data_IF_952061425419
#
_entry.id   IF_952061425419
#
_cell.length_a   1.000
_cell.length_b   1.000
_cell.length_c   1.000
_cell.angle_alpha   90.00
_cell.angle_beta   90.00
_cell.angle_gamma   90.00
#
_symmetry.space_group_name_H-M   'P 1'
#
loop_
_entity.id
_entity.type
_entity.pdbx_description
1 polymer ?
#
# COMPACT_ATOMS: atom_id res chain seq x y z
N UNK A 1 47.98 7.69 -7.00
CA UNK A 1 46.78 7.95 -8.15
C UNK A 1 45.48 7.98 -7.72
N UNK A 2 45.37 10.03 -6.91
CA UNK A 2 43.97 10.36 -6.21
C UNK A 2 42.37 9.82 -7.07
N UNK A 3 42.18 9.06 -6.71
CA UNK A 3 40.18 9.04 -7.10
C UNK A 3 39.69 10.31 -7.59
N UNK A 4 39.43 11.15 -8.51
CA UNK A 4 39.11 12.32 -8.45
C UNK A 4 37.33 12.27 -7.83
N UNK A 5 36.76 12.36 -7.31
CA UNK A 5 35.38 12.35 -6.97
C UNK A 5 34.71 13.04 -7.78
N UNK A 6 33.76 12.42 -8.73
CA UNK A 6 32.91 12.65 -9.81
C UNK A 6 31.87 13.66 -9.16
N UNK A 7 31.13 13.14 -8.55
CA UNK A 7 29.69 13.66 -7.92
C UNK A 7 29.57 13.55 -6.24
N UNK A 8 29.54 14.90 -5.46
CA UNK A 8 28.82 14.28 -4.36
C UNK A 8 27.27 15.09 -4.50
N UNK A 9 26.68 14.15 -3.63
CA UNK A 9 25.28 14.63 -3.47
C UNK A 9 24.40 14.31 -2.22
N UNK A 10 23.67 15.54 -1.68
CA UNK A 10 22.69 15.49 -0.45
C UNK A 10 21.51 15.03 -1.10
N UNK A 11 20.99 13.58 -0.28
CA UNK A 11 19.58 13.29 -0.34
C UNK A 11 18.61 13.12 1.11
N UNK A 12 17.72 14.15 1.09
CA UNK A 12 17.39 15.54 0.73
C UNK A 12 18.54 16.68 0.33
N UNK A 13 18.10 17.84 -0.44
CA UNK A 13 18.64 19.04 -0.24
C UNK A 13 18.35 19.92 0.70
N UNK A 14 16.99 19.75 0.83
CA UNK A 14 15.96 20.07 1.71
C UNK A 14 15.82 19.45 3.05
N UNK A 15 16.64 19.92 3.75
CA UNK A 15 16.66 19.18 4.78
C UNK A 15 14.80 19.23 6.02
N UNK A 16 14.59 18.82 6.69
CA UNK A 16 12.88 18.36 7.37
C UNK A 16 13.66 18.28 8.45
N UNK A 17 13.10 19.04 9.75
CA UNK A 17 12.95 18.44 11.12
C UNK A 17 12.81 16.89 11.30
N UNK A 18 13.57 15.87 12.20
CA UNK A 18 13.30 14.62 12.29
C UNK A 18 13.33 13.72 10.85
N UNK A 19 13.93 14.32 10.11
CA UNK A 19 14.11 13.31 8.53
C UNK A 19 15.70 13.23 8.59
N UNK A 20 16.39 11.86 8.23
CA UNK A 20 17.60 11.67 8.34
C UNK A 20 17.96 12.60 6.99
N UNK A 21 19.11 13.01 6.82
CA UNK A 21 20.17 13.95 5.99
C UNK A 21 21.07 12.77 5.49
N UNK A 22 21.37 12.26 4.05
CA UNK A 22 22.75 11.86 4.05
C UNK A 22 23.58 12.42 2.89
N UNK A 23 24.89 12.59 2.98
CA UNK A 23 25.86 13.23 2.26
C UNK A 23 26.44 11.99 1.31
N UNK A 24 26.40 11.82 0.13
CA UNK A 24 27.03 10.37 -0.40
C UNK A 24 28.28 11.14 -1.44
N UNK A 25 29.28 10.42 -1.88
CA UNK A 25 30.48 10.78 -2.93
C UNK A 25 30.42 9.44 -3.59
N UNK A 26 30.55 9.67 -4.76
CA UNK A 26 30.24 9.17 -6.31
C UNK A 26 32.02 8.95 -6.96
N UNK A 27 32.59 8.43 -6.90
CA UNK A 27 33.98 7.76 -7.03
C UNK A 27 33.51 7.79 -8.78
N UNK A 28 34.97 7.84 -9.45
CA UNK A 28 35.16 7.78 -10.65
C UNK A 28 35.44 6.36 -11.29
N UNK A 29 35.18 5.06 -10.12
CA UNK A 29 35.93 3.59 -10.92
C UNK A 29 35.11 2.98 -9.89
N UNK A 30 34.04 2.41 -10.30
CA UNK A 30 33.04 1.27 -9.53
C UNK A 30 34.00 -0.27 -9.61
N UNK A 31 34.80 -0.84 -9.66
CA UNK A 31 35.52 -1.76 -9.14
C UNK A 31 36.47 -1.73 -8.17
N UNK A 32 36.75 -0.96 -7.08
CA UNK A 32 37.67 -1.06 -6.43
C UNK A 32 36.31 -0.74 -5.09
N UNK A 33 36.51 -1.14 -3.74
CA UNK A 33 36.26 -1.04 -2.41
C UNK A 33 36.27 0.31 -2.13
N UNK A 34 34.98 1.33 -2.05
CA UNK A 34 35.19 2.11 -1.62
C UNK A 34 35.83 2.67 -0.16
N UNK A 35 36.26 3.92 -0.46
CA UNK A 35 37.29 4.27 0.73
C UNK A 35 36.62 4.25 2.29
N UNK A 36 37.07 4.29 3.28
CA UNK A 36 36.10 4.75 4.46
C UNK A 36 36.22 6.40 4.50
N UNK A 37 34.67 6.78 4.31
CA UNK A 37 34.67 8.16 4.50
C UNK A 37 34.09 8.42 5.40
N UNK A 38 34.69 9.41 6.37
CA UNK A 38 34.61 10.40 7.68
C UNK A 38 33.71 11.16 7.25
N UNK A 39 32.18 11.80 7.87
CA UNK A 39 31.23 12.70 7.40
C UNK A 39 31.37 13.37 8.79
N UNK A 40 31.31 15.06 9.11
CA UNK A 40 31.46 15.60 10.13
C UNK A 40 30.37 16.89 9.67
N UNK A 41 29.46 17.19 10.81
CA UNK A 41 28.45 17.83 10.32
C UNK A 41 28.44 19.15 11.42
N UNK A 42 28.22 20.55 10.53
CA UNK A 42 28.22 21.24 11.16
C UNK A 42 26.74 22.07 10.83
N UNK A 43 26.77 23.07 12.42
CA UNK A 43 25.33 23.98 12.10
C UNK A 43 25.97 25.49 11.21
N UNK A 44 25.47 26.01 10.21
CA UNK A 44 25.91 27.40 9.78
C UNK A 44 24.92 28.45 10.76
N UNK A 45 25.55 29.47 11.48
CA UNK A 45 25.04 30.49 12.12
C UNK A 45 24.78 31.75 11.12
N UNK A 46 24.14 32.76 11.40
CA UNK A 46 23.75 33.81 10.64
C UNK A 46 24.81 34.61 10.27
N UNK A 47 25.58 34.85 11.25
CA UNK A 47 27.37 35.91 11.09
C UNK A 47 28.41 34.49 10.18
N UNK A 48 27.86 33.39 9.60
CA UNK A 48 28.64 32.47 8.95
C UNK A 48 29.87 31.53 9.61
N UNK A 49 30.01 31.79 11.14
CA UNK A 49 30.11 30.90 11.78
C UNK A 49 29.86 29.21 11.73
N UNK A 50 30.71 28.06 11.78
CA UNK A 50 30.31 27.08 11.90
C UNK A 50 30.56 26.24 13.28
N UNK A 51 29.32 26.19 13.96
CA UNK A 51 29.34 24.74 15.06
C UNK A 51 28.85 23.46 14.45
N UNK A 52 30.34 22.94 15.51
CA UNK A 52 29.91 21.57 14.63
C UNK A 52 28.83 20.81 15.76
N UNK A 53 28.31 19.94 14.82
CA UNK A 53 26.78 19.00 15.40
C UNK A 53 27.35 17.56 15.69
N UNK A 54 28.08 16.76 15.22
CA UNK A 54 28.42 15.60 15.23
C UNK A 54 29.08 14.66 14.76
N UNK A 55 29.84 13.61 14.06
CA UNK A 55 30.69 12.87 13.16
C UNK A 55 29.96 11.16 12.74
N UNK A 56 29.19 11.53 12.27
CA UNK A 56 28.48 10.92 11.84
C UNK A 56 28.29 10.51 9.99
N UNK A 57 27.69 9.14 9.82
CA UNK A 57 27.49 9.41 8.32
C UNK A 57 25.91 10.04 7.83
N UNK A 58 24.83 9.89 8.67
CA UNK A 58 24.41 10.76 8.51
C UNK A 58 23.53 11.89 9.53
N UNK A 59 23.08 13.11 9.27
CA UNK A 59 22.18 13.88 10.29
C UNK A 59 20.72 14.07 10.43
N UNK A 60 20.26 13.80 11.80
CA UNK A 60 19.04 14.16 11.94
C UNK A 60 18.36 15.63 12.61
N UNK A 61 18.01 16.55 11.89
CA UNK A 61 17.85 18.00 11.90
C UNK A 61 16.82 17.82 13.24
N UNK A 62 17.02 19.03 13.83
CA UNK A 62 16.38 19.08 15.23
C UNK A 62 15.60 20.45 15.38
N UNK A 63 14.74 20.85 15.86
CA UNK A 63 14.36 22.01 16.01
C UNK A 63 14.91 23.40 16.44
N UNK A 64 16.35 23.03 16.85
CA UNK A 64 17.50 24.47 16.96
C UNK A 64 17.80 24.30 15.54
N UNK A 65 17.73 23.99 14.45
CA UNK A 65 18.13 24.22 13.13
C UNK A 65 17.30 24.66 12.00
N UNK A 66 16.27 24.74 12.64
CA UNK A 66 15.09 25.31 11.45
C UNK A 66 15.63 26.74 11.12
N UNK A 67 15.63 27.06 10.19
CA UNK A 67 16.11 28.35 9.37
C UNK A 67 17.29 28.11 9.23
N UNK A 68 18.08 27.50 9.73
CA UNK A 68 19.81 27.37 9.13
C UNK A 68 20.13 26.46 8.17
N UNK A 69 21.22 26.35 7.63
CA UNK A 69 21.48 25.90 6.75
C UNK A 69 22.46 24.55 7.51
N UNK A 70 22.36 23.15 7.08
CA UNK A 70 23.36 22.54 8.12
C UNK A 70 24.74 22.27 6.65
N UNK A 71 25.73 22.31 6.93
CA UNK A 71 26.85 21.66 6.40
C UNK A 71 27.44 21.02 6.47
N UNK A 72 28.09 19.68 5.92
CA UNK A 72 28.92 18.27 6.19
C UNK A 72 30.29 18.73 5.92
N UNK A 73 31.09 17.99 6.08
CA UNK A 73 32.48 17.77 6.06
C UNK A 73 32.99 16.80 5.58
N UNK A 74 33.27 16.00 4.17
CA UNK A 74 33.02 14.53 3.59
C UNK A 74 34.74 14.69 3.67
N UNK A 75 35.39 13.52 4.38
CA UNK A 75 36.91 13.39 4.46
C UNK A 75 37.31 12.16 4.06
N UNK A 76 37.93 11.68 2.87
CA UNK A 76 38.01 10.63 2.90
C UNK A 76 39.30 9.91 1.23
N UNK A 77 40.24 9.12 1.23
CA UNK A 77 40.46 8.86 -0.29
C UNK A 77 41.78 10.44 -0.61
N UNK A 78 42.18 10.97 0.73
CA UNK A 78 43.09 11.84 0.31
C UNK A 78 42.54 13.29 0.29
N UNK A 79 41.33 13.63 0.28
CA UNK A 79 40.12 14.66 -0.16
C UNK A 79 39.46 15.30 1.08
N UNK A 80 39.39 16.04 0.91
CA UNK A 80 37.67 17.02 1.58
C UNK A 80 36.80 17.43 1.51
N UNK A 81 35.40 17.99 0.92
CA UNK A 81 34.56 18.67 0.37
C UNK A 81 33.37 19.09 1.41
N UNK A 82 33.50 19.92 1.40
CA UNK A 82 32.29 20.91 2.22
C UNK A 82 30.65 21.15 1.51
N UNK A 83 29.57 20.82 1.74
CA UNK A 83 28.65 20.85 1.30
C UNK A 83 27.53 21.71 2.27
N UNK A 84 26.76 22.86 1.94
CA UNK A 84 25.53 23.47 2.53
C UNK A 84 24.29 22.91 1.74
N UNK A 85 23.05 22.81 3.13
CA UNK A 85 22.03 22.63 2.53
C UNK A 85 21.08 23.71 2.25
N UNK A 86 20.24 24.04 1.46
CA UNK A 86 19.02 24.62 2.38
C UNK A 86 18.77 24.86 3.67
N UNK A 87 18.07 26.24 4.50
CA UNK A 87 17.63 26.33 5.35
C UNK A 87 17.02 25.22 5.98
N UNK A 88 17.20 24.59 6.60
CA UNK A 88 16.19 23.67 7.88
C UNK A 88 14.65 23.86 7.52
N UNK A 89 13.90 22.93 7.04
CA UNK A 89 12.26 23.07 7.03
C UNK A 89 12.05 22.18 8.47
N UNK A 90 10.77 23.18 9.37
CA UNK A 90 10.04 22.72 10.50
C UNK A 90 9.22 21.33 9.83
N UNK A 91 9.08 20.43 10.34
CA UNK A 91 8.45 19.33 10.08
C UNK A 91 6.49 19.47 9.96
N UNK A 92 6.00 19.45 8.77
CA UNK A 92 4.90 20.42 8.06
C UNK A 92 3.82 19.73 8.67
N UNK A 93 2.85 20.53 9.76
CA UNK A 93 1.76 19.90 9.81
C UNK A 93 0.69 18.34 9.26
N UNK A 94 0.25 17.73 10.11
CA UNK A 94 -0.54 16.58 9.51
C UNK A 94 -1.78 16.99 9.87
N UNK A 95 -2.64 16.77 8.36
CA UNK A 95 -4.07 17.04 8.21
C UNK A 95 -4.69 15.70 8.74
N UNK A 96 -5.55 16.05 10.09
CA UNK A 96 -5.94 14.69 10.35
C UNK A 96 -7.10 14.12 9.63
N UNK A 97 -7.36 12.93 9.39
CA UNK A 97 -8.56 12.51 8.62
C UNK A 97 -9.67 11.51 9.87
N UNK A 98 -10.81 12.47 9.69
CA UNK A 98 -11.93 11.18 10.29
C UNK A 98 -12.47 10.26 10.16
N UNK A 99 -13.49 9.38 11.05
CA UNK A 99 -14.15 8.52 10.61
C UNK A 99 -15.38 9.01 10.36
N UNK A 100 -15.76 8.91 8.97
CA UNK A 100 -17.33 9.41 9.01
C UNK A 100 -18.27 7.91 9.19
N UNK A 101 -19.52 7.94 9.82
CA UNK A 101 -20.20 7.11 10.51
C UNK A 101 -21.27 7.44 9.60
N UNK A 102 -22.15 6.51 9.23
CA UNK A 102 -23.69 6.42 9.03
C UNK A 102 -24.36 7.79 9.94
N UNK A 103 -25.24 8.25 9.31
CA UNK A 103 -26.38 8.92 10.53
C UNK A 103 -26.87 7.54 11.47
N UNK A 104 -26.47 7.73 12.88
CA UNK A 104 -27.04 6.70 13.39
C UNK A 104 -28.41 5.80 13.51
N UNK A 105 -28.20 5.16 13.14
CA UNK A 105 -28.91 4.46 13.37
C UNK A 105 -29.09 3.57 14.53
N UNK A 106 -30.76 3.61 15.34
CA UNK A 106 -30.41 3.01 16.72
C UNK A 106 -29.79 1.51 17.21
N UNK A 107 -29.88 0.41 16.32
CA UNK A 107 -28.78 -0.68 15.79
C UNK A 107 -27.40 -0.43 16.11
N UNK A 108 -26.83 0.92 15.75
CA UNK A 108 -25.45 1.23 15.74
C UNK A 108 -25.11 1.91 16.83
N UNK A 109 -26.01 2.97 17.05
CA UNK A 109 -26.00 3.73 18.69
C UNK A 109 -25.58 2.86 19.80
N UNK A 110 -25.95 1.95 20.22
CA UNK A 110 -25.47 1.27 21.06
C UNK A 110 -24.23 0.17 21.26
N UNK A 111 -23.96 0.16 19.71
CA UNK A 111 -22.16 -0.73 19.90
C UNK A 111 -21.24 0.23 20.80
N UNK A 112 -20.88 -0.69 21.92
CA UNK A 112 -19.40 0.09 22.70
C UNK A 112 -18.18 0.02 21.34
N UNK A 113 -17.59 1.02 21.66
CA UNK A 113 -16.27 0.74 21.13
C UNK A 113 -15.73 -0.27 21.00
N UNK A 114 -15.45 -1.06 22.27
CA UNK A 114 -14.94 -2.20 22.33
C UNK A 114 -15.69 -3.42 21.15
N UNK A 115 -16.51 -2.98 21.03
CA UNK A 115 -17.40 -3.91 20.08
C UNK A 115 -16.92 -4.10 18.57
N UNK A 116 -16.39 -3.08 18.19
CA UNK A 116 -16.14 -2.23 17.10
C UNK A 116 -14.57 -2.31 16.62
N UNK A 117 -14.22 -2.20 15.05
CA UNK A 117 -12.74 -2.60 14.99
C UNK A 117 -12.43 -2.14 13.26
N UNK A 118 -11.26 -1.40 13.36
CA UNK A 118 -10.93 -0.90 12.16
C UNK A 118 -9.99 -1.66 11.17
N UNK A 119 -9.64 -1.51 9.93
CA UNK A 119 -9.31 -1.90 8.69
C UNK A 119 -8.69 -0.61 8.01
N UNK A 120 -7.44 -0.65 7.64
CA UNK A 120 -7.17 0.40 7.01
C UNK A 120 -6.34 -0.86 5.90
N UNK A 121 -6.47 0.05 4.40
CA UNK A 121 -5.74 -0.25 3.65
C UNK A 121 -4.74 1.21 2.94
N UNK A 122 -3.85 0.69 2.42
CA UNK A 122 -2.60 1.81 1.79
C UNK A 122 -1.45 0.84 0.69
N UNK A 123 -1.41 1.49 -0.50
CA UNK A 123 -0.43 1.53 -1.32
C UNK A 123 0.65 3.10 -0.66
N UNK A 124 2.02 2.26 -0.07
CA UNK A 124 2.79 3.65 0.37
C UNK A 124 3.91 4.06 -0.58
N UNK A 125 3.57 3.27 -1.76
CA UNK A 125 4.52 4.01 -3.30
C UNK A 125 5.89 3.93 -2.83
N UNK A 126 6.64 2.65 -2.82
CA UNK A 126 8.40 2.66 -2.66
C UNK A 126 8.98 3.38 -3.11
N UNK A 127 10.43 3.60 -2.78
CA UNK A 127 11.04 3.42 -3.52
C UNK A 127 11.46 2.93 -4.84
N UNK A 128 11.24 2.89 -6.22
CA UNK A 128 11.75 3.03 -7.12
C UNK A 128 12.99 2.96 -7.84
N UNK A 129 14.36 2.63 -7.34
CA UNK A 129 15.88 3.09 -8.12
C UNK A 129 15.62 3.56 -9.37
N UNK A 130 15.64 4.84 -9.57
CA UNK A 130 15.62 4.87 -11.20
C UNK A 130 14.21 5.50 -11.84
N UNK A 131 13.34 5.58 -11.12
CA UNK A 131 12.13 6.06 -11.17
C UNK A 131 11.88 7.93 -10.99
N UNK A 132 11.51 8.99 -11.85
CA UNK A 132 11.33 9.88 -11.86
C UNK A 132 10.44 10.66 -10.56
N UNK A 133 11.02 10.42 -9.50
CA UNK A 133 10.80 11.91 -8.47
C UNK A 133 11.22 12.88 -7.77
N UNK A 134 12.80 12.83 -9.19
CA UNK A 134 13.30 14.17 -8.98
C UNK A 134 13.22 15.52 -9.15
N UNK A 135 11.31 15.21 -9.95
CA UNK A 135 10.68 16.38 -10.67
C UNK A 135 9.86 16.88 -9.27
N UNK A 136 10.03 15.89 -8.12
CA UNK A 136 8.97 16.50 -6.78
C UNK A 136 9.44 16.59 -5.27
N UNK A 137 10.81 17.36 -5.98
CA UNK A 137 11.66 18.03 -4.89
C UNK A 137 11.59 17.20 -3.93
N UNK A 138 11.94 17.74 -2.86
CA UNK A 138 12.64 17.04 -1.62
C UNK A 138 11.09 16.21 -0.54
N UNK A 139 10.11 16.46 -0.93
CA UNK A 139 8.96 16.29 -0.59
C UNK A 139 8.49 14.65 -0.79
N UNK A 140 9.53 14.66 -2.33
CA UNK A 140 9.51 12.96 -2.98
C UNK A 140 10.33 11.95 -2.09
N UNK A 141 11.55 12.26 -0.94
CA UNK A 141 12.55 12.28 -1.04
C UNK A 141 11.36 10.88 0.43
N UNK A 142 12.69 9.44 0.53
CA UNK A 142 12.27 8.63 0.53
C UNK A 142 12.31 8.53 2.44
N UNK A 143 13.25 9.39 2.50
CA UNK A 143 13.57 9.54 4.11
C UNK A 143 12.65 10.53 4.40
N UNK A 144 11.96 11.44 3.83
CA UNK A 144 10.59 12.16 4.59
C UNK A 144 9.53 11.54 4.58
N UNK A 145 9.14 10.65 3.44
CA UNK A 145 7.94 9.94 3.09
C UNK A 145 7.73 8.74 3.79
N UNK A 146 8.92 8.06 3.87
CA UNK A 146 8.52 7.06 5.16
C UNK A 146 8.49 7.57 6.59
N UNK A 147 8.57 9.00 6.90
CA UNK A 147 8.90 9.32 8.36
C UNK A 147 6.78 9.94 8.38
N UNK A 148 6.78 10.26 7.04
CA UNK A 148 5.18 10.81 7.06
C UNK A 148 4.29 9.80 7.17
N UNK A 149 4.80 8.45 6.18
CA UNK A 149 3.58 7.48 6.19
C UNK A 149 3.33 7.18 7.68
N UNK A 150 4.38 6.76 8.16
CA UNK A 150 4.01 6.38 10.02
C UNK A 150 3.42 6.97 11.10
N UNK A 151 3.67 8.53 10.63
CA UNK A 151 3.23 9.61 11.36
C UNK A 151 1.33 9.53 11.09
N UNK A 152 0.88 9.30 9.54
CA UNK A 152 0.06 9.29 8.96
C UNK A 152 -0.77 8.21 9.44
N UNK A 153 -0.86 6.95 9.28
CA UNK A 153 -1.44 5.92 9.59
C UNK A 153 -1.37 5.77 11.11
N UNK A 154 -0.52 5.97 11.87
CA UNK A 154 -0.93 5.81 13.14
C UNK A 154 -1.96 7.43 13.81
N UNK A 155 -1.89 8.32 13.22
CA UNK A 155 -2.74 9.26 13.64
C UNK A 155 -4.29 8.83 13.17
N UNK A 156 -3.89 7.75 11.88
CA UNK A 156 -5.51 7.02 12.08
C UNK A 156 -6.37 6.34 13.21
N UNK A 157 -5.45 5.47 13.75
CA UNK A 157 -5.57 4.78 15.04
C UNK A 157 -6.10 3.14 14.67
N UNK A 158 -5.97 2.90 13.22
CA UNK A 158 -6.50 1.92 13.17
C UNK A 158 -6.27 0.58 13.53
N UNK A 159 -7.33 -0.63 13.71
CA UNK A 159 -7.09 -1.47 14.54
C UNK A 159 -6.17 -2.90 13.75
N UNK A 160 -6.62 -2.51 12.70
CA UNK A 160 -5.38 -3.53 11.93
C UNK A 160 -4.99 -2.45 10.34
N UNK A 161 -4.21 -2.87 9.97
CA UNK A 161 -3.17 -1.88 8.24
C UNK A 161 -3.07 -3.58 7.36
N UNK A 162 -3.26 -2.87 6.65
CA UNK A 162 -2.82 -3.84 4.82
C UNK A 162 -2.33 -2.97 4.01
N UNK A 163 -0.96 -2.98 4.45
CA UNK A 163 -0.31 -2.03 3.73
C UNK A 163 0.28 -2.95 2.34
N UNK A 164 0.25 -1.84 1.08
CA UNK A 164 1.28 -2.38 -0.10
C UNK A 164 2.63 -1.63 -0.84
N UNK A 165 3.35 -2.21 -1.30
CA UNK A 165 4.86 -1.62 -1.44
C UNK A 165 5.46 -1.36 -0.71
N UNK A 166 6.03 -2.11 0.38
CA UNK A 166 6.77 -2.26 1.11
C UNK A 166 7.89 -2.87 0.72
N UNK A 167 8.85 -2.13 0.47
CA UNK A 167 10.78 -2.59 0.73
C UNK A 167 11.11 -3.43 1.93
N UNK A 168 11.77 -4.47 1.87
CA UNK A 168 11.64 -5.61 2.75
C UNK A 168 12.73 -4.95 3.62
N UNK A 169 13.87 -4.52 3.42
CA UNK A 169 14.26 -3.49 4.27
C UNK A 169 13.85 -2.62 5.21
N UNK A 170 13.44 -1.81 4.77
CA UNK A 170 12.29 -0.94 5.37
C UNK A 170 11.37 -1.48 6.31
N UNK A 171 10.57 -2.35 5.89
CA UNK A 171 9.52 -3.28 6.99
C UNK A 171 10.66 -3.22 8.08
N UNK A 172 11.43 -4.16 7.72
CA UNK A 172 12.26 -4.36 9.56
C UNK A 172 13.13 -3.70 10.06
N UNK A 173 13.25 -2.54 9.12
CA UNK A 173 14.57 -1.07 9.79
C UNK A 173 13.71 -0.26 10.43
N UNK A 174 12.62 0.23 9.99
CA UNK A 174 11.48 1.48 10.02
C UNK A 174 9.93 0.64 10.41
N UNK A 175 9.10 0.02 9.77
CA UNK A 175 8.00 0.61 9.67
C UNK A 175 7.50 -0.90 11.04
N UNK A 176 8.20 -1.75 10.95
CA UNK A 176 8.31 -2.64 11.89
C UNK A 176 8.85 -2.24 13.40
N UNK A 177 9.51 -1.57 13.72
CA UNK A 177 9.68 -1.36 15.18
C UNK A 177 9.28 0.21 15.20
N UNK A 178 9.03 1.22 14.44
CA UNK A 178 8.27 2.01 14.55
C UNK A 178 6.68 1.67 14.51
N UNK A 179 5.81 1.10 13.97
CA UNK A 179 4.43 0.48 14.82
C UNK A 179 4.43 -0.30 15.80
N UNK A 180 5.53 -0.89 15.82
CA UNK A 180 5.28 -1.47 17.01
C UNK A 180 5.51 -0.71 18.67
N UNK A 181 6.24 0.53 18.71
CA UNK A 181 6.13 1.68 19.73
C UNK A 181 4.32 1.74 19.84
N UNK A 182 3.49 1.81 19.11
CA UNK A 182 2.19 2.04 18.88
C UNK A 182 1.14 0.96 19.05
N UNK A 183 1.71 -0.49 19.46
CA UNK A 183 1.23 -1.39 20.19
C UNK A 183 0.87 -2.88 18.74
N UNK A 184 1.45 -2.60 17.54
CA UNK A 184 1.14 -3.30 16.41
C UNK A 184 2.36 -4.59 16.48
N UNK A 185 1.99 -5.54 15.79
CA UNK A 185 2.51 -6.85 15.51
C UNK A 185 2.23 -6.42 13.88
N UNK A 186 3.21 -7.02 13.48
CA UNK A 186 3.47 -6.82 11.59
C UNK A 186 3.93 -8.52 11.08
N UNK A 187 3.01 -8.75 9.72
CA UNK A 187 3.47 -10.08 8.88
C UNK A 187 3.93 -9.45 7.94
N UNK A 188 5.10 -9.46 6.85
CA UNK A 188 5.34 -9.02 6.00
C UNK A 188 5.33 -10.67 4.81
N UNK A 189 5.52 -10.28 3.65
CA UNK A 189 5.60 -11.05 2.64
C UNK A 189 5.85 -10.38 1.43
N UNK A 190 7.19 -10.47 0.98
CA UNK A 190 8.01 -9.95 -0.27
C UNK A 190 7.30 -10.75 -1.55
N UNK A 191 7.28 -9.93 -2.49
CA UNK A 191 6.89 -10.25 -3.51
C UNK A 191 7.66 -11.40 -4.67
N UNK A 192 7.47 -12.31 -5.13
CA UNK A 192 7.83 -13.55 -5.42
C UNK A 192 9.12 -13.57 -6.37
N UNK A 193 8.99 -12.21 -6.97
CA UNK A 193 9.26 -11.92 -8.58
C UNK A 193 10.92 -11.18 -7.60
N UNK A 194 12.13 -11.95 -8.28
CA UNK A 194 13.56 -11.92 -7.41
C UNK A 194 14.05 -10.15 -7.50
N UNK A 195 13.85 -9.38 -8.45
CA UNK A 195 13.68 -8.03 -9.21
C UNK A 195 13.52 -6.92 -8.25
N UNK A 196 11.94 -7.56 -7.83
CA UNK A 196 11.11 -7.05 -6.94
C UNK A 196 11.59 -7.01 -5.31
N UNK A 197 11.46 -6.01 -4.62
CA UNK A 197 12.20 -5.99 -3.60
C UNK A 197 11.04 -5.23 -2.64
N UNK A 198 10.22 -5.17 -2.67
CA UNK A 198 8.77 -4.81 -1.56
C UNK A 198 7.62 -6.10 -1.91
N UNK A 199 6.95 -5.98 -1.23
CA UNK A 199 6.03 -6.32 -0.60
C UNK A 199 4.67 -6.10 0.31
N UNK A 200 3.80 -7.21 0.50
CA UNK A 200 2.73 -6.72 1.48
C UNK A 200 2.67 -6.94 2.99
N UNK A 201 2.42 -6.01 4.02
CA UNK A 201 2.62 -5.80 4.99
C UNK A 201 0.96 -6.06 5.64
N UNK A 202 1.11 -6.84 6.50
CA UNK A 202 -0.34 -6.76 7.59
C UNK A 202 -0.02 -6.97 9.05
N UNK A 203 -0.86 -5.56 9.29
CA UNK A 203 -0.56 -5.24 10.88
C UNK A 203 -1.52 -5.57 11.92
N UNK A 204 -1.47 -5.45 13.03
CA UNK A 204 -3.11 -5.32 13.64
C UNK A 204 -2.61 -5.30 15.14
N UNK A 205 -3.67 -4.96 15.98
CA UNK A 205 -3.22 -4.28 17.73
C UNK A 205 -2.81 -5.55 17.94
N UNK A 206 -1.55 -5.55 19.06
CA UNK A 206 -1.38 -6.99 19.47
C UNK A 206 -2.28 -6.99 20.64
N UNK A 207 -2.68 -5.80 21.31
CA UNK A 207 -3.86 -5.95 22.87
C UNK A 207 -5.27 -6.52 22.08
N UNK A 208 -5.55 -6.27 20.73
CA UNK A 208 -6.67 -6.44 20.42
C UNK A 208 -6.77 -7.65 19.37
N UNK A 209 -6.39 -8.24 18.58
CA UNK A 209 -6.21 -9.20 17.98
C UNK A 209 -5.01 -9.94 18.11
N UNK A 210 -5.46 -11.27 18.35
CA UNK A 210 -4.60 -12.55 18.19
C UNK A 210 -4.17 -13.14 17.16
N UNK A 211 -3.03 -13.05 16.06
CA UNK A 211 -2.54 -13.97 15.15
C UNK A 211 -2.92 -15.48 15.43
N UNK A 212 -3.97 -16.41 14.67
CA UNK A 212 -4.15 -17.58 14.68
C UNK A 212 -3.08 -18.35 13.66
N UNK A 213 -3.28 -17.57 12.41
CA UNK A 213 -2.44 -18.37 10.99
C UNK A 213 -2.33 -17.24 10.33
N UNK A 214 -1.50 -17.89 9.56
CA UNK A 214 -0.96 -17.34 8.36
C UNK A 214 -0.98 -17.71 7.02
N UNK A 215 -1.53 -17.52 6.05
CA UNK A 215 -1.62 -18.08 4.70
C UNK A 215 -0.48 -17.62 3.48
N UNK A 216 0.24 -17.58 2.99
CA UNK A 216 1.27 -16.57 1.93
C UNK A 216 0.73 -17.10 0.38
N UNK A 217 -0.23 -16.61 -0.86
CA UNK A 217 -0.36 -16.86 -2.01
C UNK A 217 0.49 -16.32 -2.50
N UNK A 218 1.23 -17.06 -3.41
CA UNK A 218 1.90 -17.00 -4.50
C UNK A 218 1.51 -17.45 -6.17
N UNK A 219 1.00 -16.00 -6.66
CA UNK A 219 0.05 -15.98 -8.24
C UNK A 219 0.69 -17.19 -8.59
N UNK A 220 1.92 -16.71 -8.99
CA UNK A 220 2.77 -17.88 -9.78
C UNK A 220 2.90 -19.32 -9.75
N UNK A 221 2.72 -19.78 -8.32
CA UNK A 221 2.20 -21.36 -7.97
C UNK A 221 1.20 -21.68 -8.38
N UNK A 222 -0.27 -20.76 -8.66
CA UNK A 222 -1.47 -21.12 -9.34
C UNK A 222 -1.47 -20.82 -10.10
N UNK A 223 -0.58 -20.38 -11.02
CA UNK A 223 -0.27 -20.33 -12.64
C UNK A 223 -0.16 -21.91 -13.06
N UNK A 224 1.41 -21.87 -12.47
CA UNK A 224 1.81 -23.13 -12.54
C UNK A 224 0.91 -24.30 -13.01
N UNK A 225 0.06 -24.15 -11.34
CA UNK A 225 -1.08 -25.23 -11.09
C UNK A 225 -2.47 -25.26 -12.54
N UNK A 226 -2.75 -23.77 -12.60
CA UNK A 226 -3.65 -23.92 -13.67
C UNK A 226 -3.05 -24.21 -15.33
N UNK A 227 -1.86 -23.93 -15.62
CA UNK A 227 -1.22 -23.98 -16.57
C UNK A 227 -0.90 -25.26 -16.84
N UNK A 228 -0.70 -26.61 -16.32
CA UNK A 228 -0.32 -27.92 -16.12
C UNK A 228 -2.47 -28.54 -17.03
N UNK A 229 -3.32 -27.88 -16.47
CA UNK A 229 -4.54 -28.15 -16.74
C UNK A 229 -4.65 -27.91 -18.66
N UNK A 230 -3.66 -27.06 -19.02
CA UNK A 230 -3.61 -27.09 -20.24
C UNK A 230 -2.81 -28.18 -21.05
N UNK A 231 -3.20 -27.63 -22.52
CA UNK A 231 -3.07 -29.41 -23.34
C UNK A 231 -1.65 -29.26 -23.40
N UNK A 232 -1.08 -28.98 -24.68
CA UNK A 232 0.37 -29.46 -24.85
C UNK A 232 1.63 -28.32 -23.64
N UNK A 233 2.84 -29.15 -23.85
CA UNK A 233 3.90 -28.79 -23.17
C UNK A 233 4.05 -27.26 -23.94
N UNK A 234 3.98 -26.57 -25.17
CA UNK A 234 4.36 -25.09 -25.33
C UNK A 234 2.92 -24.49 -24.85
N UNK A 235 1.78 -25.06 -25.03
CA UNK A 235 0.66 -24.14 -24.44
C UNK A 235 0.65 -23.89 -23.05
N UNK A 236 1.40 -24.96 -22.17
CA UNK A 236 1.47 -24.74 -20.69
C UNK A 236 2.25 -24.02 -20.51
N UNK A 237 3.61 -23.73 -20.97
CA UNK A 237 4.59 -22.90 -20.99
C UNK A 237 4.05 -21.40 -21.29
N UNK A 238 3.29 -20.99 -22.55
CA UNK A 238 3.05 -20.15 -22.97
C UNK A 238 1.69 -19.32 -21.68
N UNK A 239 0.91 -19.94 -21.22
CA UNK A 239 0.27 -19.79 -20.09
C UNK A 239 1.01 -19.39 -18.64
N UNK A 240 2.11 -19.91 -18.07
CA UNK A 240 2.87 -19.80 -17.11
C UNK A 240 3.65 -18.70 -17.30
N UNK A 241 4.29 -18.14 -18.67
CA UNK A 241 5.20 -17.18 -19.02
C UNK A 241 3.88 -15.91 -18.83
N UNK A 242 3.09 -16.31 -19.47
CA UNK A 242 1.55 -14.57 -19.28
C UNK A 242 0.96 -14.64 -17.96
N UNK A 243 0.87 -15.70 -16.96
CA UNK A 243 0.33 -15.44 -15.80
C UNK A 243 1.43 -14.96 -14.62
N UNK A 244 2.39 -15.73 -14.83
CA UNK A 244 3.65 -15.36 -13.70
C UNK A 244 3.95 -13.97 -13.76
N UNK A 245 4.10 -13.20 -12.57
CA UNK A 245 4.05 -11.66 -12.80
C UNK A 245 4.94 -11.54 -10.97
N UNK A 246 5.14 -12.62 -10.00
CA UNK A 246 5.54 -12.30 -9.10
C UNK A 246 4.73 -11.88 -8.45
N UNK A 247 3.59 -11.00 -8.25
CA UNK A 247 2.56 -10.57 -7.09
C UNK A 247 2.26 -11.62 -6.25
N UNK A 248 1.35 -11.58 -4.38
CA UNK A 248 2.01 -12.25 -3.82
C UNK A 248 0.25 -11.53 -3.17
N UNK A 249 -0.11 -12.35 -2.56
CA UNK A 249 -1.28 -12.04 -1.41
C UNK A 249 -0.77 -12.32 0.18
N UNK A 250 -0.91 -11.94 1.21
CA UNK A 250 -1.07 -12.69 2.45
C UNK A 250 -2.34 -12.70 3.29
N UNK A 251 -2.50 -13.32 3.61
CA UNK A 251 -3.99 -13.59 4.76
C UNK A 251 -3.97 -14.08 6.01
N UNK A 252 -4.13 -13.11 6.74
CA UNK A 252 -4.06 -13.62 8.13
C UNK A 252 -5.23 -13.84 8.91
N UNK A 253 -5.53 -15.13 9.77
CA UNK A 253 -6.53 -15.34 10.45
C UNK A 253 -6.11 -14.80 12.25
N UNK A 254 -6.99 -13.69 12.17
CA UNK A 254 -7.14 -13.17 13.82
C UNK A 254 -7.86 -13.63 14.32
N UNK A 255 -8.21 -13.52 15.85
CA UNK A 255 -9.01 -13.62 17.03
C UNK A 255 -9.30 -12.32 17.55
N UNK A 256 -10.12 -11.87 17.79
CA UNK A 256 -10.63 -10.67 18.60
C UNK A 256 -10.45 -11.14 20.21
N UNK A 257 -9.69 -9.88 21.13
CA UNK A 257 -9.38 -10.29 22.19
C UNK A 257 -10.67 -10.03 23.04
N UNK A 258 -11.60 -10.28 23.27
CA UNK A 258 -12.60 -9.96 24.38
C UNK A 258 -13.40 -10.37 24.88
N UNK A 259 -13.08 -12.09 24.92
CA UNK A 259 -14.06 -12.85 25.33
C UNK A 259 -14.89 -13.50 24.32
N UNK A 260 -15.08 -12.68 23.09
CA UNK A 260 -16.24 -13.39 22.79
C UNK A 260 -15.55 -14.16 21.54
N UNK A 261 -14.72 -14.38 21.32
CA UNK A 261 -13.98 -15.51 20.33
C UNK A 261 -14.12 -15.16 18.65
N UNK A 262 -14.50 -13.82 18.51
CA UNK A 262 -14.65 -13.68 17.34
C UNK A 262 -13.37 -13.68 16.45
N UNK A 263 -13.45 -14.15 14.82
CA UNK A 263 -12.38 -14.38 14.29
C UNK A 263 -12.78 -13.84 13.00
N UNK A 264 -11.51 -13.15 12.04
CA UNK A 264 -11.55 -12.46 11.40
C UNK A 264 -10.45 -12.79 9.90
N UNK A 265 -11.03 -13.49 9.11
CA UNK A 265 -9.62 -13.71 8.19
C UNK A 265 -9.49 -12.03 7.12
N UNK A 266 -8.10 -11.74 7.35
CA UNK A 266 -7.87 -10.04 6.60
C UNK A 266 -6.96 -10.92 5.82
N UNK A 267 -7.23 -10.22 4.26
CA UNK A 267 -6.47 -10.46 3.23
C UNK A 267 -6.20 -9.25 2.76
N UNK A 268 -4.55 -9.18 2.35
CA UNK A 268 -3.87 -8.02 1.65
C UNK A 268 -3.01 -8.86 0.46
N UNK A 269 -3.32 -7.45 -0.58
CA UNK A 269 -2.45 -7.78 -1.78
C UNK A 269 -1.90 -6.74 -3.05
N UNK A 270 -1.67 -6.64 -3.43
CA UNK A 270 -1.12 -5.73 -4.86
C UNK A 270 -0.99 -6.40 -6.09
N UNK A 271 -2.30 -6.56 -6.85
CA UNK A 271 -2.53 -7.49 -7.85
C UNK A 271 -1.71 -6.07 -9.45
N UNK A 272 -1.24 -7.14 -10.39
CA UNK A 272 0.06 -6.87 -11.38
C UNK A 272 -1.21 -5.63 -12.20
N UNK A 273 -0.44 -4.49 -12.33
CA UNK A 273 -1.21 -3.15 -13.46
C UNK A 273 -1.29 -3.64 -14.45
N UNK A 274 0.13 -4.64 -15.20
CA UNK A 274 -0.09 -5.01 -16.40
C UNK A 274 -1.45 -5.45 -16.96
N UNK A 275 -2.17 -5.41 -16.27
CA UNK A 275 -3.51 -6.63 -16.13
C UNK A 275 -4.72 -6.34 -17.31
N UNK A 276 -4.62 -4.95 -17.86
CA UNK A 276 -5.58 -5.02 -18.95
C UNK A 276 -5.27 -5.58 -20.61
N UNK A 277 -4.34 -6.31 -20.12
CA UNK A 277 -3.78 -6.71 -21.18
C UNK A 277 -3.59 -8.34 -21.09
N UNK A 278 -4.76 -9.15 -21.21
CA UNK A 278 -4.74 -10.16 -21.73
C UNK A 278 -5.57 -11.42 -19.86
N UNK A 279 -6.35 -10.96 -19.11
CA UNK A 279 -6.79 -11.64 -18.17
C UNK A 279 -6.43 -11.77 -16.66
N UNK A 280 -4.94 -11.18 -16.94
CA UNK A 280 -4.11 -11.26 -15.28
C UNK A 280 -4.70 -11.14 -14.46
N UNK A 281 -5.17 -9.48 -14.17
CA UNK A 281 -5.90 -9.10 -12.84
C UNK A 281 -7.22 -10.26 -12.20
N UNK A 282 -7.74 -10.45 -13.78
CA UNK A 282 -8.84 -11.60 -13.25
C UNK A 282 -8.43 -12.77 -13.20
N UNK A 283 -7.40 -13.48 -13.09
CA UNK A 283 -6.41 -14.65 -12.59
C UNK A 283 -6.27 -14.48 -11.63
N UNK A 284 -5.51 -13.35 -10.91
CA UNK A 284 -4.43 -12.93 -9.68
C UNK A 284 -5.95 -13.06 -8.54
N UNK A 285 -7.26 -12.12 -8.81
CA UNK A 285 -8.07 -11.56 -8.14
C UNK A 285 -9.23 -12.31 -7.94
N UNK A 286 -9.60 -13.71 -8.51
CA UNK A 286 -10.47 -14.97 -8.95
C UNK A 286 -9.52 -15.54 -7.88
N UNK A 287 -8.27 -16.09 -7.85
CA UNK A 287 -7.25 -16.88 -7.25
C UNK A 287 -7.21 -16.50 -5.54
N UNK A 288 -6.78 -15.32 -5.94
CA UNK A 288 -7.09 -14.53 -4.36
C UNK A 288 -8.29 -14.86 -3.45
N UNK A 289 -9.57 -14.32 -4.11
CA UNK A 289 -10.84 -14.81 -3.71
C UNK A 289 -10.87 -16.41 -2.85
N UNK A 290 -10.38 -17.03 -3.61
CA UNK A 290 -10.70 -18.23 -3.89
C UNK A 290 -9.65 -19.28 -2.39
N UNK A 291 -8.80 -18.59 -2.51
CA UNK A 291 -7.33 -18.91 -1.74
C UNK A 291 -8.20 -18.66 -0.13
N UNK A 292 -8.65 -17.33 -0.07
CA UNK A 292 -8.97 -17.01 0.83
C UNK A 292 -9.97 -17.22 1.49
N UNK A 293 -11.49 -17.71 0.74
CA UNK A 293 -12.40 -18.31 0.90
C UNK A 293 -11.69 -19.91 1.54
N UNK A 294 -10.93 -20.71 1.40
CA UNK A 294 -10.25 -22.14 1.35
C UNK A 294 -9.48 -21.73 2.90
N UNK A 295 -8.51 -20.59 2.81
CA UNK A 295 -8.34 -20.58 4.44
C UNK A 295 -8.75 -20.25 5.52
N UNK A 296 -10.05 -19.51 5.12
CA UNK A 296 -11.22 -19.35 5.99
C UNK A 296 -11.88 -20.30 6.58
N UNK A 297 -11.87 -20.75 5.84
CA UNK A 297 -12.24 -22.66 6.10
C UNK A 297 -13.81 -22.86 6.54
N UNK A 298 -14.11 -22.28 7.48
CA UNK A 298 -15.30 -21.91 8.55
C UNK A 298 -15.97 -21.15 7.60
N UNK A 299 -17.24 -21.67 7.30
CA UNK A 299 -18.49 -20.71 6.87
C UNK A 299 -18.55 -19.57 7.67
N UNK A 300 -18.31 -19.93 8.84
CA UNK A 300 -18.70 -18.39 10.24
C UNK A 300 -17.62 -17.42 9.99
N UNK A 301 -16.37 -17.85 9.76
CA UNK A 301 -15.66 -16.77 9.65
C UNK A 301 -15.21 -15.51 8.76
N UNK A 302 -15.72 -14.04 8.92
CA UNK A 302 -16.03 -13.37 7.92
C UNK A 302 -14.79 -13.19 7.26
N UNK A 303 -14.74 -12.69 6.25
CA UNK A 303 -13.07 -11.71 5.58
C UNK A 303 -13.56 -10.76 4.86
N UNK A 304 -12.34 -9.85 5.10
CA UNK A 304 -11.96 -8.67 4.60
C UNK A 304 -10.99 -8.56 3.62
N UNK A 305 -10.85 -7.86 2.36
CA UNK A 305 -10.01 -8.16 1.68
C UNK A 305 -9.59 -7.04 1.04
N UNK A 306 -8.59 -6.17 1.30
CA UNK A 306 -7.72 -5.22 1.46
C UNK A 306 -6.78 -5.56 0.26
N UNK A 307 -6.11 -4.07 -0.71
CA UNK A 307 -5.51 -3.95 -1.36
C UNK A 307 -5.31 -2.95 -2.32
N UNK A 308 -4.12 -2.72 -3.12
CA UNK A 308 -4.47 -2.39 -4.57
C UNK A 308 -4.93 -3.46 -5.65
N UNK A 309 -5.91 -3.20 -5.90
CA UNK A 309 -6.52 -4.38 -7.07
C UNK A 309 -5.83 -4.03 -8.43
N UNK A 310 -5.33 -2.92 -8.56
CA UNK A 310 -5.11 -2.67 -9.96
C UNK A 310 -6.31 -2.71 -10.76
N UNK A 311 -7.55 -2.09 -10.47
CA UNK A 311 -8.43 -2.79 -11.39
C UNK A 311 -9.82 -1.47 -11.06
N UNK A 312 -10.50 -1.10 -11.70
CA UNK A 312 -11.49 0.16 -12.18
C UNK A 312 -12.66 -0.88 -11.58
N UNK A 313 -13.86 -0.01 -11.02
CA UNK A 313 -14.78 -0.30 -11.08
C UNK A 313 -16.03 -0.78 -11.98
N UNK A 314 -15.42 -0.61 -13.18
CA UNK A 314 -16.37 -1.20 -14.27
C UNK A 314 -15.60 -2.65 -14.75
N UNK A 315 -14.36 -2.92 -14.35
CA UNK A 315 -13.73 -4.02 -14.33
C UNK A 315 -14.50 -5.40 -14.24
N UNK A 316 -14.35 -6.49 -15.45
CA UNK A 316 -14.52 -7.69 -14.88
C UNK A 316 -14.05 -7.97 -13.57
N UNK A 317 -12.92 -7.77 -12.87
CA UNK A 317 -12.10 -8.16 -12.31
C UNK A 317 -13.16 -7.68 -10.97
N UNK A 318 -13.52 -6.53 -11.06
CA UNK A 318 -14.39 -5.55 -9.49
C UNK A 318 -15.83 -6.19 -9.99
N UNK A 319 -16.13 -6.33 -10.82
CA UNK A 319 -17.78 -7.21 -10.83
C UNK A 319 -17.43 -8.72 -10.52
N UNK A 320 -16.45 -9.50 -10.56
CA UNK A 320 -16.76 -10.39 -10.33
C UNK A 320 -16.55 -10.65 -8.69
N UNK A 321 -16.05 -9.60 -7.76
CA UNK A 321 -15.61 -9.52 -6.50
C UNK A 321 -17.32 -9.66 -6.36
N UNK A 322 -17.69 -8.52 -6.52
CA UNK A 322 -18.99 -8.11 -6.19
C UNK A 322 -20.12 -8.67 -6.78
N UNK A 323 -20.17 -9.27 -7.73
CA UNK A 323 -21.77 -10.22 -7.86
C UNK A 323 -20.89 -11.07 -7.56
N UNK A 324 -20.27 -12.05 -7.39
CA UNK A 324 -19.72 -13.36 -7.08
C UNK A 324 -19.49 -14.47 -8.36
N UNK A 325 -20.41 -13.62 -9.47
CA UNK A 325 -20.52 -14.24 -10.55
C UNK A 325 -19.71 -13.39 -11.91
N UNK A 326 -19.41 -13.82 -13.27
CA UNK A 326 -19.32 -13.44 -14.63
C UNK A 326 -20.01 -14.10 -15.69
N UNK A 327 -20.65 -13.63 -16.14
CA UNK A 327 -21.20 -14.09 -17.24
C UNK A 327 -19.81 -13.87 -18.76
N UNK A 328 -19.52 -14.59 -18.69
CA UNK A 328 -18.63 -14.87 -19.84
C UNK A 328 -19.33 -15.30 -21.77
N UNK A 329 -20.25 -15.54 -21.20
CA UNK A 329 -21.02 -16.05 -22.73
C UNK A 329 -21.48 -14.00 -23.42
N UNK A 330 -22.19 -13.71 -22.26
CA UNK A 330 -22.56 -12.14 -23.49
C UNK A 330 -21.20 -11.29 -23.14
N UNK A 331 -19.62 -11.58 -23.54
CA UNK A 331 -18.79 -10.95 -23.78
C UNK A 331 -18.57 -10.99 -25.22
N UNK A 332 -18.85 -11.79 -25.80
CA UNK A 332 -18.24 -12.17 -27.70
C UNK A 332 -18.27 -11.13 -28.42
N UNK A 333 -18.97 -9.94 -28.25
CA UNK A 333 -19.30 -8.71 -28.95
C UNK A 333 -18.74 -7.47 -28.63
N UNK A 334 -17.59 -7.00 -27.47
CA UNK A 334 -17.08 -6.00 -27.78
C UNK A 334 -16.23 -5.37 -27.20
N UNK A 335 -15.17 -6.70 -26.97
CA UNK A 335 -13.75 -6.60 -26.56
C UNK A 335 -13.30 -7.39 -27.15
N UNK A 336 -12.19 -7.34 -27.88
CA UNK A 336 -11.67 -8.32 -28.75
C UNK A 336 -9.99 -7.51 -28.10
N UNK A 337 -10.14 -8.83 -26.94
CA UNK A 337 -8.94 -8.93 -26.61
C UNK A 337 -8.06 -9.92 -27.34
N UNK A 338 -6.88 -9.93 -27.97
CA UNK A 338 -6.16 -10.13 -29.06
C UNK A 338 -6.35 -11.59 -29.06
N UNK A 339 -7.04 -12.30 -30.58
CA UNK A 339 -7.31 -13.25 -30.44
C UNK A 339 -5.98 -13.85 -31.08
N UNK A 340 -5.04 -14.63 -29.37
CA UNK A 340 -4.01 -15.34 -29.62
C UNK A 340 -5.07 -16.99 -29.40
N UNK A 341 -4.66 -17.54 -30.37
CA UNK A 341 -5.25 -18.59 -30.63
C UNK A 341 -4.80 -19.59 -29.48
N UNK A 342 -5.98 -20.27 -28.48
CA UNK A 342 -5.80 -20.56 -27.25
C UNK A 342 -5.97 -20.24 -25.80
N UNK A 343 -6.12 -18.49 -26.01
CA UNK A 343 -6.62 -17.51 -24.79
C UNK A 343 -7.88 -17.50 -24.28
N UNK A 344 -8.93 -17.60 -25.11
CA UNK A 344 -10.26 -18.27 -24.97
C UNK A 344 -10.54 -18.89 -23.89
N UNK A 345 -9.30 -20.03 -23.94
CA UNK A 345 -9.62 -21.56 -23.12
C UNK A 345 -8.73 -20.96 -22.27
N UNK A 346 -7.94 -20.42 -21.55
CA UNK A 346 -7.24 -19.49 -20.29
C UNK A 346 -7.96 -18.86 -20.00
N UNK A 347 -9.41 -17.98 -20.06
CA UNK A 347 -10.21 -17.39 -19.17
C UNK A 347 -11.34 -18.23 -18.81
N UNK A 348 -11.87 -18.98 -20.04
CA UNK A 348 -12.70 -19.93 -19.44
C UNK A 348 -12.32 -21.07 -19.02
N UNK A 349 -11.12 -21.23 -18.66
CA UNK A 349 -10.56 -22.90 -18.11
C UNK A 349 -10.28 -21.53 -16.17
N UNK A 350 -9.74 -20.26 -16.22
CA UNK A 350 -9.64 -19.93 -14.68
C UNK A 350 -10.73 -19.72 -14.39
N UNK A 351 -12.29 -19.28 -14.90
CA UNK A 351 -13.26 -19.23 -14.46
C UNK A 351 -14.15 -20.40 -14.04
N UNK A 352 -13.86 -21.62 -15.22
CA UNK A 352 -14.49 -22.40 -14.84
C UNK A 352 -13.66 -23.50 -13.25
N UNK A 353 -12.90 -23.14 -13.58
CA UNK A 353 -12.03 -23.74 -12.19
C UNK A 353 -11.96 -23.15 -11.23
N UNK A 354 -12.31 -21.86 -11.06
CA UNK A 354 -12.31 -20.83 -9.80
C UNK A 354 -13.58 -20.05 -9.41
N UNK A 355 -14.49 -20.40 -10.13
CA UNK A 355 -15.93 -19.98 -9.31
C UNK A 355 -15.89 -20.38 -7.77
N UNK A 356 -16.39 -18.90 -7.28
CA UNK A 356 -16.44 -19.12 -5.67
C UNK A 356 -17.43 -20.47 -5.24
N UNK A 357 -16.56 -20.98 -4.13
CA UNK A 357 -17.38 -22.34 -3.79
C UNK A 357 -18.64 -21.76 -2.95
N UNK A 358 -18.62 -20.52 -2.58
CA UNK A 358 -19.75 -20.07 -1.63
C UNK A 358 -19.95 -18.90 -2.55
N UNK A 359 -21.51 -18.90 -2.70
CA UNK A 359 -22.03 -17.59 -3.06
C UNK A 359 -21.72 -16.54 -2.28
N UNK A 360 -20.59 -15.82 -1.78
CA UNK A 360 -20.12 -14.84 -0.95
C UNK A 360 -20.59 -13.87 -1.64
N UNK A 361 -21.16 -12.67 -1.72
CA UNK A 361 -21.45 -11.31 -2.31
C UNK A 361 -20.89 -10.49 -0.99
N UNK A 362 -19.14 -10.39 -1.36
CA UNK A 362 -18.40 -9.36 -1.14
C UNK A 362 -19.06 -7.82 -1.77
N UNK A 363 -18.77 -6.96 -0.46
CA UNK A 363 -19.68 -5.40 -1.11
C UNK A 363 -17.93 -4.45 -0.66
N UNK A 364 -17.94 -3.69 -1.68
CA UNK A 364 -17.09 -2.22 -1.19
C UNK A 364 -17.16 -1.58 0.21
N UNK A 365 -16.70 -1.69 0.78
CA UNK A 365 -16.91 -0.64 1.96
C UNK A 365 -17.19 0.81 1.51
N UNK A 366 -16.53 1.71 0.77
CA UNK A 366 -16.58 3.01 0.14
C UNK A 366 -18.15 2.81 -0.88
N UNK A 367 -18.26 1.75 -1.60
CA UNK A 367 -19.58 1.74 -2.35
C UNK A 367 -20.59 1.51 -1.28
N UNK A 368 -20.88 0.61 -0.54
CA UNK A 368 -21.91 0.25 0.12
C UNK A 368 -22.18 2.15 1.00
N UNK A 369 -21.04 2.78 1.74
CA UNK A 369 -21.04 4.02 2.00
C UNK A 369 -21.80 4.78 1.45
N UNK A 370 -21.29 4.78 0.58
CA UNK A 370 -21.76 6.14 -0.48
C UNK A 370 -23.33 5.78 -0.72
N UNK A 371 -23.19 4.74 -1.42
CA UNK A 371 -24.74 4.04 -1.51
C UNK A 371 -26.00 4.29 -0.24
N UNK A 372 -25.77 4.34 0.81
CA UNK A 372 -26.33 4.42 2.18
C UNK A 372 -26.45 5.88 2.83
N UNK A 373 -25.42 6.80 2.03
CA UNK A 373 -26.04 8.45 2.24
C UNK A 373 -27.14 8.50 1.67
N UNK A 374 -27.70 9.87 2.90
CA UNK A 374 -29.22 10.39 2.08
C UNK A 374 -28.70 11.49 0.65
N UNK A 375 -29.81 11.35 -0.16
CA UNK A 375 -29.44 12.12 -1.06
C UNK A 375 -29.51 13.54 -0.99
N UNK A 376 -28.58 14.55 -1.47
CA UNK A 376 -27.90 15.86 -1.35
C UNK A 376 -27.07 15.89 -0.01
N UNK A 377 -26.56 14.82 0.40
CA UNK A 377 -25.59 15.18 1.31
C UNK A 377 -24.01 15.18 0.79
N UNK A 378 -23.39 16.54 1.77
CA UNK A 378 -22.29 16.91 1.04
C UNK A 378 -21.18 16.18 0.93
N UNK A 379 -20.90 15.00 1.42
CA UNK A 379 -19.91 14.11 1.12
C UNK A 379 -20.36 12.94 -0.02
N UNK A 380 -21.61 12.75 -0.85
CA UNK A 380 -21.13 12.64 -1.98
C UNK A 380 -20.72 13.37 -3.32
N UNK A 381 -20.56 14.23 -3.10
CA UNK A 381 -19.41 15.16 -3.85
C UNK A 381 -17.77 14.37 -4.23
N UNK A 382 -17.83 13.82 -3.10
CA UNK A 382 -16.21 12.49 -3.18
C UNK A 382 -16.34 11.34 -3.91
N UNK A 383 -17.65 10.95 -4.58
CA UNK A 383 -18.08 9.83 -5.25
C UNK A 383 -17.87 10.03 -6.61
N UNK A 384 -17.09 8.93 -7.18
CA UNK A 384 -17.58 8.46 -8.96
C UNK A 384 -19.36 9.09 -9.43
N UNK A 385 -18.87 9.79 -10.93
CA UNK A 385 -20.46 10.61 -11.37
C UNK A 385 -21.08 9.45 -10.98
N UNK A 386 -20.62 8.00 -11.64
CA UNK A 386 -21.68 7.55 -12.65
C UNK A 386 -21.80 5.95 -11.21
N UNK A 387 -21.26 5.56 -10.58
CA UNK A 387 -20.44 4.62 -9.33
C UNK A 387 -20.70 5.23 -7.97
N UNK A 388 -20.82 4.23 -7.20
CA UNK A 388 -20.96 4.01 -5.87
C UNK A 388 -19.46 4.89 -5.03
N UNK A 389 -18.11 4.15 -5.90
CA UNK A 389 -17.05 4.43 -5.18
C UNK A 389 -16.15 5.86 -5.48
N UNK A 390 -15.39 5.70 -4.22
CA UNK A 390 -14.57 7.08 -4.52
C UNK A 390 -14.25 8.00 -5.92
N UNK A 391 -14.41 9.22 -5.71
CA UNK A 391 -13.83 9.75 -7.07
C UNK A 391 -12.33 9.01 -7.40
N UNK A 392 -11.40 8.85 -6.45
CA UNK A 392 -10.13 8.03 -7.23
C UNK A 392 -9.22 7.55 -5.52
N UNK A 393 -8.30 6.86 -5.76
CA UNK A 393 -8.11 6.42 -4.61
C UNK A 393 -6.15 6.41 -4.68
N UNK A 394 -6.18 6.51 -6.10
CA UNK A 394 -4.77 6.90 -7.34
C UNK A 394 -4.75 7.99 -7.52
N UNK A 395 -3.59 9.09 -7.68
CA UNK A 395 -3.50 10.09 -8.36
C UNK A 395 -2.40 10.63 -8.52
N UNK A 396 -1.88 10.42 -10.00
CA UNK A 396 -0.59 10.87 -11.07
C UNK A 396 -1.15 11.90 -11.80
N UNK A 397 -1.30 13.27 -11.56
CA UNK A 397 -2.00 14.00 -12.74
C UNK A 397 -1.12 13.96 -14.30
N UNK A 398 -1.98 13.87 -15.14
CA UNK A 398 -2.94 14.03 -15.48
C UNK A 398 -4.33 12.76 -15.13
N UNK A 399 -3.17 11.58 -14.62
CA UNK A 399 -4.26 9.88 -14.76
C UNK A 399 -4.80 10.27 -13.13
N UNK A 400 -6.06 9.53 -12.98
CA UNK A 400 -6.49 9.11 -11.76
C UNK A 400 -7.48 7.72 -11.47
N UNK A 401 -7.57 7.57 -10.81
CA UNK A 401 -8.14 5.74 -11.18
C UNK A 401 -8.62 5.36 -9.68
N UNK A 402 -9.69 4.73 -9.46
CA UNK A 402 -9.62 4.01 -8.19
C UNK A 402 -9.10 2.43 -8.61
N UNK A 403 -8.24 2.14 -7.69
CA UNK A 403 -7.46 1.24 -7.62
C UNK A 403 -7.59 -0.04 -6.53
N UNK A 404 -8.10 0.95 -4.92
CA UNK A 404 -7.52 0.47 -4.12
C UNK A 404 -8.95 -0.08 -3.08
N UNK A 405 -8.92 -1.15 -2.68
CA UNK A 405 -10.39 -1.79 -2.17
C UNK A 405 -10.30 -2.14 -0.46
N UNK A 406 -11.59 -1.98 0.08
CA UNK A 406 -11.75 -3.03 1.01
C UNK A 406 -13.07 -3.65 0.79
N UNK A 407 -13.00 -4.98 0.73
CA UNK A 407 -14.14 -5.46 0.31
C UNK A 407 -14.48 -6.37 1.45
N UNK A 408 -15.63 -7.13 2.27
CA UNK A 408 -15.87 -7.51 3.44
C UNK A 408 -17.01 -8.28 2.79
N UNK A 409 -17.21 -9.52 3.90
CA UNK A 409 -18.39 -10.02 3.79
C UNK A 409 -19.65 -9.42 4.43
N UNK A 410 -20.57 -9.16 3.94
CA UNK A 410 -21.90 -8.46 4.28
C UNK A 410 -22.73 -9.29 4.54
N UNK A 411 -22.66 -10.75 5.12
CA UNK A 411 -23.48 -11.68 5.42
C UNK A 411 -23.16 -11.70 7.11
N UNK A 412 -21.61 -11.63 7.16
CA UNK A 412 -21.11 -11.48 8.41
C UNK A 412 -20.84 -10.52 9.48
N UNK A 413 -20.70 -9.39 8.34
CA UNK A 413 -19.85 -8.12 9.35
C UNK A 413 -20.93 -6.85 8.87
N UNK A 414 -21.51 -6.16 9.89
CA UNK A 414 -21.90 -4.84 9.90
C UNK A 414 -20.48 -3.91 9.61
N UNK A 415 -20.65 -2.90 8.56
CA UNK A 415 -20.08 -1.86 8.23
C UNK A 415 -20.70 -0.48 8.95
N UNK A 416 -19.59 0.21 9.50
CA UNK A 416 -20.44 1.68 10.46
C UNK A 416 -19.67 2.87 9.70
N UNK A 417 -18.91 3.13 8.86
CA UNK A 417 -18.30 4.39 8.34
C UNK A 417 -17.20 3.87 8.14
N UNK A 418 -16.33 5.04 7.29
CA UNK A 418 -15.34 5.27 6.33
C UNK A 418 -14.53 6.31 7.23
N UNK A 419 -13.17 5.95 6.54
CA UNK A 419 -11.88 7.46 6.97
C UNK A 419 -12.42 7.99 5.93
N UNK A 420 -12.29 9.42 5.99
CA UNK A 420 -12.46 10.09 5.34
C UNK A 420 -11.84 10.91 4.50
N UNK A 421 -12.31 10.78 2.45
CA UNK A 421 -11.80 10.74 1.53
C UNK A 421 -10.75 12.57 2.04
N UNK A 422 -9.72 12.58 1.72
CA UNK A 422 -9.12 14.11 1.69
C UNK A 422 -9.46 15.03 0.77
N UNK A 423 -9.54 15.98 0.60
CA UNK A 423 -9.56 17.23 0.26
C UNK A 423 -8.84 17.57 -1.32
N UNK A 424 -8.77 16.57 -2.19
CA UNK A 424 -8.07 16.99 -3.53
C UNK A 424 -8.65 16.88 -4.47
N UNK A 425 -7.77 17.60 -5.35
CA UNK A 425 -9.06 17.80 -6.99
C UNK A 425 -7.89 17.06 -7.74
N UNK A 426 -7.91 16.53 -8.95
CA UNK A 426 -7.78 16.22 -9.82
C UNK A 426 -6.69 16.50 -10.56
N UNK A 427 -6.18 18.10 -10.33
CA UNK A 427 -4.79 18.57 -10.78
C UNK A 427 -3.89 19.07 -9.51
N UNK A 428 -4.16 18.14 -8.17
CA UNK A 428 -3.75 18.29 -7.67
C UNK A 428 -2.09 17.09 -7.89
N UNK A 429 -1.04 17.31 -7.10
CA UNK A 429 0.27 16.09 -7.63
C UNK A 429 0.53 15.56 -6.47
N UNK A 430 0.90 14.17 -6.40
CA UNK A 430 0.91 13.70 -5.66
C UNK A 430 2.04 12.49 -5.51
N UNK A 431 3.08 12.20 -4.93
CA UNK A 431 3.23 12.34 -3.30
C UNK A 431 3.39 13.84 -3.89
N UNK A 432 3.13 14.50 -1.99
CA UNK A 432 3.30 16.12 -1.74
C UNK A 432 3.75 16.42 -0.63
N UNK A 433 3.75 17.54 -0.13
CA UNK A 433 4.39 18.01 1.11
C UNK A 433 3.28 17.56 2.31
N UNK A 434 2.14 17.59 1.81
CA UNK A 434 1.08 17.09 3.06
C UNK A 434 0.70 15.03 2.83
N UNK A 435 1.18 14.70 1.36
CA UNK A 435 0.77 13.49 1.03
C UNK A 435 1.46 12.47 0.93
N UNK A 436 2.30 11.24 0.94
CA UNK A 436 2.98 10.59 1.47
C UNK A 436 3.27 9.62 -0.02
N UNK A 437 1.85 9.44 -0.51
CA UNK A 437 1.60 8.57 -1.72
C UNK A 437 1.12 8.96 -2.39
N UNK A 438 1.06 8.34 -4.14
CA UNK A 438 0.43 8.69 -4.76
C UNK A 438 -1.10 7.86 -4.91
N UNK A 439 -0.91 7.17 -3.92
CA UNK A 439 -2.22 6.60 -2.91
C UNK A 439 -2.98 7.28 -1.91
N UNK A 440 -4.28 6.91 -1.83
CA UNK A 440 -4.92 7.65 -0.45
C UNK A 440 -5.21 6.64 0.45
N UNK A 441 -4.81 6.36 1.19
CA UNK A 441 -5.48 5.33 2.77
C UNK A 441 -6.71 5.27 2.57
N UNK A 442 -7.59 4.21 2.45
CA UNK A 442 -8.76 3.81 2.78
C UNK A 442 -8.93 3.29 4.11
N UNK A 443 -9.76 3.17 5.18
CA UNK A 443 -10.23 3.00 6.31
C UNK A 443 -11.89 2.64 6.43
N UNK A 444 -12.45 1.53 6.90
CA UNK A 444 -13.70 0.80 7.15
C UNK A 444 -13.67 0.52 8.94
N UNK A 445 -14.77 0.97 9.02
CA UNK A 445 -14.88 0.11 10.34
C UNK A 445 -16.47 -1.08 10.69
N UNK A 446 -15.99 -1.70 11.42
CA UNK A 446 -16.84 -3.01 11.04
C UNK A 446 -17.28 -3.15 12.44
N UNK A 447 -18.39 -4.09 12.58
CA UNK A 447 -18.37 -5.14 13.97
C UNK A 447 -18.94 -6.64 13.27
N UNK A 448 -18.81 -7.44 14.41
CA UNK A 448 -19.36 -8.73 13.72
C UNK A 448 -20.77 -8.69 13.91
N UNK A 449 -21.77 -9.35 13.12
CA UNK A 449 -23.04 -9.40 13.26
C UNK A 449 -23.33 -10.45 14.20
N UNK A 450 -24.49 -10.49 15.29
CA UNK A 450 -24.96 -11.84 15.78
C UNK A 450 -25.27 -12.78 15.07
N UNK A 451 -24.51 -14.08 15.66
CA UNK A 451 -25.29 -15.39 15.15
C UNK A 451 -26.92 -15.40 15.28
N UNK A 452 -27.34 -15.20 14.58
CA UNK A 452 -28.98 -15.91 14.22
C UNK A 452 -29.21 -17.33 14.61
#
# INVERSE_FOLDING_TARGET
MENPIKLLRFHPISPVVGCKIHASVDFEDDDRESPELKHVWYRKRENGERELLEVTEFYTPTPQDVGLSLEVEVIGAGVSNNFSTTPVLDYPLIHPRQMIRYGSSAAVADLQEMDTFTVLTYNLMTHVPGSASEDLGWAASWHYRQKRLVDEITGYRADILCLQEIYQNDFRTWFEPELLKFGYAGIFKKRSNPNLKDGCATFYLNNRFRNLNTYEIEFDTLADEVAMKFGTPQETEEVKIHLSTGNIAVCVLLEKIDGSNGKLCVANTHICPMSHQRGVSLFQIVSYVHEVEKFAADPKVPFILCGDFNADPESDAYKFVTEGKLDLEARDRKFTYVQVKGYSDIEKAVFKHLKPKRGTSLVSAYAHFFGSLPPGHPYRQKKHETLNEPCFTFLKYPVDNVLDYIFYTDGSLHHDGVLELPNLRKTDILPSIHWSSDHIALMGRFSFKAEV
#
